data_IF_844268010515
#
_entry.id   IF_844268010515
#
_cell.length_a   1.000
_cell.length_b   1.000
_cell.length_c   1.000
_cell.angle_alpha   90.00
_cell.angle_beta   90.00
_cell.angle_gamma   90.00
#
_symmetry.space_group_name_H-M   'P 1'
#
loop_
_entity.id
_entity.type
_entity.pdbx_description
1 polymer ?
#
# COMPACT_ATOMS: atom_id res chain seq x y z
N UNK A 1 -21.24 6.47 -0.64
CA UNK A 1 -20.22 5.97 0.86
C UNK A 1 -20.64 4.34 0.79
N UNK A 2 -19.55 3.74 1.28
CA UNK A 2 -19.45 2.27 1.37
C UNK A 2 -19.36 1.86 2.34
N UNK A 3 -19.97 1.47 3.44
CA UNK A 3 -20.08 0.91 5.17
C UNK A 3 -19.55 -0.74 4.55
N UNK A 4 -18.56 -1.22 5.42
CA UNK A 4 -18.24 -2.60 5.72
C UNK A 4 -19.04 -2.79 7.43
N UNK A 5 -19.60 -4.28 6.76
CA UNK A 5 -20.71 -4.61 7.69
C UNK A 5 -19.68 -4.78 9.09
N UNK A 6 -18.35 -5.04 8.92
CA UNK A 6 -17.32 -5.56 10.02
C UNK A 6 -16.47 -4.71 9.53
N UNK A 7 -15.34 -4.30 10.61
CA UNK A 7 -14.05 -4.26 10.46
C UNK A 7 -13.35 -5.68 10.68
N UNK A 8 -12.59 -5.58 8.67
CA UNK A 8 -11.83 -6.97 8.15
C UNK A 8 -10.26 -6.10 8.43
N UNK A 9 -9.85 -5.17 8.29
CA UNK A 9 -8.79 -4.44 8.01
C UNK A 9 -8.73 -3.52 7.21
N UNK A 10 -7.86 -2.89 6.91
CA UNK A 10 -7.86 -1.74 5.75
C UNK A 10 -7.72 -2.09 4.79
N UNK A 11 -6.80 -3.37 4.37
CA UNK A 11 -6.18 -4.04 3.04
C UNK A 11 -7.65 -4.43 2.12
N UNK A 12 -8.64 -5.12 2.77
CA UNK A 12 -9.96 -5.57 2.16
C UNK A 12 -11.21 -4.60 2.20
N UNK A 13 -10.92 -3.22 3.04
CA UNK A 13 -11.67 -2.19 2.79
C UNK A 13 -11.12 -1.40 1.25
N UNK A 14 -10.21 -1.91 0.67
CA UNK A 14 -9.35 -0.96 -0.19
C UNK A 14 -9.78 -2.21 -1.22
N UNK A 15 -9.43 -3.51 -0.72
CA UNK A 15 -9.70 -4.01 -2.19
C UNK A 15 -11.34 -4.08 -2.55
N UNK A 16 -12.02 -4.16 -1.55
CA UNK A 16 -13.94 -3.74 -1.84
C UNK A 16 -14.11 -2.23 -2.73
N UNK A 17 -13.30 -1.16 -2.07
CA UNK A 17 -13.20 0.05 -2.56
C UNK A 17 -13.17 0.32 -4.18
N UNK A 18 -11.84 -0.50 -4.83
CA UNK A 18 -11.27 -0.86 -5.96
C UNK A 18 -12.33 -1.81 -6.91
N UNK A 19 -12.91 -2.73 -6.16
CA UNK A 19 -13.63 -3.91 -7.13
C UNK A 19 -14.78 -2.96 -7.22
N UNK A 20 -15.29 -2.22 -6.46
CA UNK A 20 -16.55 -1.35 -6.79
C UNK A 20 -16.57 -0.28 -7.60
N UNK A 21 -15.29 0.61 -7.80
CA UNK A 21 -14.92 1.32 -8.92
C UNK A 21 -14.84 0.40 -10.11
N UNK A 22 -14.14 -0.38 -10.22
CA UNK A 22 -13.86 -1.12 -11.90
C UNK A 22 -15.15 -1.81 -11.96
N UNK A 23 -15.76 -2.13 -11.33
CA UNK A 23 -17.44 -2.68 -11.73
C UNK A 23 -18.31 -1.56 -12.18
N UNK A 24 -18.56 -0.70 -11.48
CA UNK A 24 -19.38 0.74 -11.48
C UNK A 24 -18.97 1.98 -11.83
N UNK A 25 -17.80 2.56 -12.06
CA UNK A 25 -17.26 3.74 -12.65
C UNK A 25 -16.72 3.27 -13.68
N UNK A 26 -16.62 4.32 -14.44
CA UNK A 26 -15.75 4.61 -15.34
C UNK A 26 -14.62 5.68 -14.90
N UNK A 27 -13.48 5.35 -15.30
CA UNK A 27 -12.41 5.97 -14.44
C UNK A 27 -10.73 5.51 -15.57
N UNK A 28 -9.80 6.59 -15.89
CA UNK A 28 -8.48 5.79 -16.17
C UNK A 28 -7.29 5.99 -15.29
N UNK A 29 -7.52 6.55 -13.81
CA UNK A 29 -6.67 6.44 -12.90
C UNK A 29 -7.31 5.97 -11.57
N UNK A 30 -7.21 5.61 -10.47
CA UNK A 30 -7.72 5.66 -8.97
C UNK A 30 -6.51 6.10 -7.91
N UNK A 31 -6.47 6.44 -7.14
CA UNK A 31 -5.85 6.92 -6.23
C UNK A 31 -6.44 6.33 -4.71
N UNK A 32 -5.62 5.17 -3.80
CA UNK A 32 -6.04 5.13 -2.52
C UNK A 32 -5.62 5.83 -2.04
N UNK A 33 -5.86 6.44 -0.76
CA UNK A 33 -5.58 7.51 -0.03
C UNK A 33 -6.32 7.10 1.48
N UNK A 34 -5.42 7.62 2.44
CA UNK A 34 -5.63 7.71 3.97
C UNK A 34 -6.59 8.49 4.37
N UNK A 35 -7.92 8.51 4.75
CA UNK A 35 -8.70 9.82 5.18
C UNK A 35 -8.21 10.61 6.18
N UNK A 36 -7.34 10.35 6.92
CA UNK A 36 -7.20 10.77 8.16
C UNK A 36 -5.97 12.22 7.80
N UNK A 37 -5.54 12.74 7.32
CA UNK A 37 -4.95 13.72 6.63
C UNK A 37 -3.39 13.13 6.43
N UNK A 38 -3.14 12.11 6.95
CA UNK A 38 -1.56 11.71 6.96
C UNK A 38 -1.08 11.85 5.06
N UNK A 39 -1.93 11.37 4.56
CA UNK A 39 -2.03 11.05 2.57
C UNK A 39 -2.60 12.80 2.40
N UNK A 40 -1.45 13.70 2.29
CA UNK A 40 -2.09 14.33 1.04
C UNK A 40 -2.29 14.97 -0.26
N UNK A 41 -3.46 15.40 -0.16
CA UNK A 41 -4.92 15.82 -1.21
C UNK A 41 -3.85 16.47 -1.92
N UNK A 42 -2.30 17.59 -1.76
CA UNK A 42 -1.98 18.09 -2.62
C UNK A 42 -0.96 17.66 -3.46
N UNK A 43 -0.75 16.71 -2.77
CA UNK A 43 0.48 15.30 -4.00
C UNK A 43 -0.47 14.76 -4.97
N UNK A 44 -1.92 14.66 -4.74
CA UNK A 44 -2.50 14.28 -6.08
C UNK A 44 -2.06 14.91 -7.62
N UNK A 45 -2.01 15.79 -7.59
CA UNK A 45 -1.24 17.10 -9.22
C UNK A 45 -0.25 15.96 -9.32
N UNK A 46 0.57 15.95 -8.55
CA UNK A 46 2.40 15.38 -9.16
C UNK A 46 1.90 13.51 -9.39
N UNK A 47 0.97 12.83 -9.00
CA UNK A 47 0.48 11.75 -9.46
C UNK A 47 -0.21 11.50 -10.70
N UNK A 48 -1.15 12.36 -10.74
CA UNK A 48 -2.00 12.59 -11.81
C UNK A 48 -1.05 13.24 -13.39
N UNK A 49 -0.11 14.11 -13.09
CA UNK A 49 0.96 14.52 -14.13
C UNK A 49 1.84 13.70 -14.49
N UNK A 50 2.25 12.28 -13.27
CA UNK A 50 3.15 11.91 -13.61
C UNK A 50 2.83 10.29 -14.44
N UNK A 51 1.54 9.94 -14.11
CA UNK A 51 0.67 8.95 -14.47
C UNK A 51 0.11 8.94 -16.04
N UNK A 52 0.15 10.42 -16.79
CA UNK A 52 -0.23 10.94 -18.29
C UNK A 52 1.13 10.60 -18.52
N UNK A 53 2.29 10.64 -17.85
CA UNK A 53 3.39 10.93 -18.65
C UNK A 53 4.07 9.29 -18.96
N UNK A 54 3.60 8.29 -18.46
CA UNK A 54 4.03 7.32 -17.33
C UNK A 54 3.18 5.53 -18.27
N UNK A 55 2.37 5.66 -19.53
CA UNK A 55 1.67 4.82 -19.73
C UNK A 55 1.91 3.29 -18.97
N UNK A 56 0.75 3.13 -18.41
CA UNK A 56 0.32 2.13 -17.69
C UNK A 56 1.07 2.08 -16.37
N UNK A 57 2.18 2.26 -15.96
CA UNK A 57 2.79 2.40 -14.88
C UNK A 57 2.37 2.33 -13.20
N UNK A 58 2.10 1.94 -12.42
CA UNK A 58 1.71 2.25 -10.88
C UNK A 58 3.24 3.22 -10.50
N UNK A 59 2.30 4.55 -9.60
CA UNK A 59 3.25 5.56 -9.02
C UNK A 59 2.97 5.31 -7.34
N UNK A 60 3.92 5.25 -6.99
CA UNK A 60 3.76 5.36 -5.37
C UNK A 60 4.40 6.48 -4.75
N UNK A 61 3.77 6.89 -3.82
CA UNK A 61 3.97 7.63 -2.23
C UNK A 61 5.59 7.15 -1.82
N UNK A 62 6.30 7.73 -2.08
CA UNK A 62 7.42 6.60 -1.46
C UNK A 62 7.64 7.63 -0.26
N UNK A 63 7.01 7.27 1.20
CA UNK A 63 7.73 7.94 2.25
C UNK A 63 9.19 8.48 2.68
N UNK A 64 9.22 9.71 2.97
CA UNK A 64 10.55 10.12 2.86
C UNK A 64 10.88 10.42 4.31
N UNK A 65 9.71 11.12 5.01
CA UNK A 65 9.82 11.74 6.28
C UNK A 65 9.08 11.16 7.30
N UNK A 66 9.60 10.16 8.63
CA UNK A 66 8.48 9.92 10.00
C UNK A 66 8.62 10.75 10.82
N UNK A 67 8.03 10.80 11.62
CA UNK A 67 7.51 11.51 12.84
C UNK A 67 7.59 10.81 14.07
N UNK A 68 7.69 10.01 13.65
CA UNK A 68 7.22 8.56 14.86
C UNK A 68 8.55 8.60 15.71
N UNK A 69 8.27 8.11 17.07
CA UNK A 69 9.54 7.77 18.09
C UNK A 69 10.52 6.89 18.03
N UNK A 70 11.82 7.12 18.41
CA UNK A 70 12.97 5.93 18.09
C UNK A 70 12.38 5.05 18.24
N UNK A 71 11.37 4.14 19.25
CA UNK A 71 11.44 3.15 19.15
C UNK A 71 10.61 2.51 18.32
N UNK A 72 9.36 3.34 17.23
CA UNK A 72 8.96 2.87 16.29
C UNK A 72 9.83 2.51 15.32
N UNK A 73 10.68 3.64 14.77
CA UNK A 73 11.70 3.31 14.02
C UNK A 73 12.49 2.70 14.13
N UNK A 74 13.10 1.86 15.27
CA UNK A 74 13.83 0.57 15.45
C UNK A 74 12.75 -0.81 14.94
N UNK A 75 11.72 -1.30 15.57
CA UNK A 75 10.49 -1.69 15.25
C UNK A 75 10.20 -1.78 13.69
N UNK A 76 10.10 -0.88 12.86
CA UNK A 76 10.20 -0.39 11.59
C UNK A 76 11.45 -1.10 10.58
N UNK A 77 12.84 -0.72 11.22
CA UNK A 77 13.36 -1.41 10.57
C UNK A 77 13.78 -3.09 10.32
N UNK A 78 13.57 -3.52 11.55
CA UNK A 78 13.52 -4.97 12.18
C UNK A 78 12.45 -5.70 11.14
N UNK A 79 10.71 -4.60 10.63
CA UNK A 79 9.85 -5.13 10.02
C UNK A 79 10.54 -4.97 8.74
N UNK A 80 11.25 -4.28 8.39
CA UNK A 80 11.88 -3.89 6.90
C UNK A 80 12.50 -4.93 6.36
N UNK A 81 13.56 -5.55 7.31
CA UNK A 81 14.70 -6.48 7.61
C UNK A 81 14.16 -7.68 7.37
N UNK A 82 12.69 -8.17 8.16
CA UNK A 82 12.29 -9.32 8.22
C UNK A 82 11.41 -9.44 6.79
N UNK A 83 11.04 -8.61 6.00
CA UNK A 83 10.25 -8.53 4.85
C UNK A 83 11.08 -8.71 3.73
N UNK A 84 11.99 -8.57 3.82
CA UNK A 84 13.20 -8.42 2.90
C UNK A 84 14.04 -9.92 2.86
N UNK A 85 14.43 -10.10 4.27
CA UNK A 85 14.99 -11.46 4.16
C UNK A 85 14.41 -12.59 3.94
N UNK A 86 12.75 -12.16 3.95
CA UNK A 86 12.25 -13.34 3.93
C UNK A 86 11.58 -13.27 2.29
N UNK A 87 11.23 -12.01 1.87
CA UNK A 87 10.83 -11.90 0.38
C UNK A 87 11.75 -11.61 -0.45
N UNK A 88 13.03 -11.18 -0.32
CA UNK A 88 13.86 -10.29 -1.06
C UNK A 88 13.20 -9.26 -1.85
N UNK A 89 11.88 -8.78 -1.17
CA UNK A 89 11.66 -7.28 -1.75
C UNK A 89 11.67 -6.52 -0.65
N UNK A 90 12.06 -4.90 -1.37
CA UNK A 90 11.50 -4.02 -0.28
C UNK A 90 10.41 -3.19 -0.68
N UNK A 91 10.12 -2.49 0.42
CA UNK A 91 8.08 -1.73 0.26
C UNK A 91 8.23 -1.24 0.84
N UNK A 92 8.19 0.30 0.27
CA UNK A 92 8.23 1.48 0.83
C UNK A 92 7.56 2.42 0.93
N UNK A 93 6.35 1.65 0.22
CA UNK A 93 5.21 2.77 0.10
C UNK A 93 3.85 1.93 0.70
N UNK A 94 3.06 2.68 1.38
CA UNK A 94 1.77 2.38 1.55
C UNK A 94 0.64 2.67 0.94
N UNK A 95 -0.34 2.87 0.91
CA UNK A 95 -1.50 3.06 0.33
C UNK A 95 -1.76 3.55 -0.83
N UNK A 96 -0.91 4.93 -0.62
CA UNK A 96 -0.73 6.16 -1.31
C UNK A 96 -0.54 5.96 -2.70
N UNK A 97 -1.04 5.66 -3.88
CA UNK A 97 -0.34 5.42 -5.00
C UNK A 97 -1.47 5.67 -5.87
N UNK A 98 -1.23 5.86 -7.11
CA UNK A 98 -1.43 6.16 -8.53
C UNK A 98 -1.68 4.49 -9.52
N UNK A 99 -2.88 4.27 -10.10
CA UNK A 99 -3.05 2.92 -10.37
C UNK A 99 -4.35 3.30 -11.68
N UNK A 100 -3.45 2.48 -12.74
CA UNK A 100 -4.39 2.75 -13.74
C UNK A 100 -5.12 1.22 -13.79
N UNK A 101 -6.29 1.76 -14.56
CA UNK A 101 -7.42 0.54 -14.71
C UNK A 101 -7.15 -1.03 -15.33
N UNK A 102 -5.68 -0.95 -16.04
CA UNK A 102 -5.20 -2.10 -16.03
C UNK A 102 -4.54 -2.65 -14.65
N UNK A 103 -3.66 -2.29 -14.15
CA UNK A 103 -3.49 -2.49 -12.48
C UNK A 103 -4.58 -2.85 -11.50
N UNK A 104 -5.56 -1.89 -11.73
CA UNK A 104 -6.57 -2.39 -10.59
C UNK A 104 -7.25 -3.68 -10.84
N UNK A 105 -7.58 -3.90 -12.31
CA UNK A 105 -7.82 -5.75 -13.41
C UNK A 105 -6.77 -6.62 -12.46
N UNK A 106 -5.55 -6.46 -12.52
CA UNK A 106 -4.36 -7.46 -11.93
C UNK A 106 -4.26 -7.44 -10.10
N UNK A 107 -4.88 -6.34 -9.93
CA UNK A 107 -4.71 -6.70 -8.58
C UNK A 107 -6.09 -6.99 -8.39
N UNK A 108 -6.90 -7.24 -8.84
CA UNK A 108 -8.47 -7.57 -7.77
C UNK A 108 -8.49 -9.19 -8.62
N UNK A 109 -7.38 -9.50 -9.65
CA UNK A 109 -7.34 -10.94 -9.82
C UNK A 109 -6.33 -11.56 -9.20
N UNK A 110 -5.70 -11.02 -7.99
CA UNK A 110 -4.58 -11.44 -7.50
C UNK A 110 -5.49 -11.50 -6.02
N UNK A 111 -5.78 -13.05 -5.46
CA UNK A 111 -6.52 -13.31 -4.51
C UNK A 111 -5.48 -12.69 -3.10
N UNK A 112 -4.28 -12.29 -2.75
CA UNK A 112 -3.86 -11.87 -2.01
C UNK A 112 -3.91 -10.50 -1.67
N UNK A 113 -4.02 -9.21 -2.66
CA UNK A 113 -4.97 -8.36 -2.27
C UNK A 113 -5.89 -8.01 -1.47
N UNK A 114 -6.83 -8.99 -0.58
CA UNK A 114 -7.90 -9.02 0.17
C UNK A 114 -6.84 -9.07 1.68
N UNK A 115 -5.38 -9.85 1.71
CA UNK A 115 -4.65 -9.84 3.06
C UNK A 115 -3.64 -8.67 2.85
N UNK A 116 -2.97 -7.87 1.84
CA UNK A 116 -1.91 -6.82 1.94
C UNK A 116 -2.17 -6.22 0.21
N UNK A 117 -2.22 -4.57 0.28
CA UNK A 117 -2.80 -4.61 -0.94
C UNK A 117 -1.01 -4.27 -1.67
N UNK A 118 0.14 -3.36 -0.58
CA UNK A 118 0.80 -2.88 -1.10
C UNK A 118 2.22 -4.30 -1.43
N UNK A 119 1.92 -5.45 -0.76
CA UNK A 119 2.20 -6.55 -1.14
C UNK A 119 1.87 -7.31 -2.43
N UNK A 120 0.78 -7.35 -2.94
CA UNK A 120 0.45 -7.28 -4.06
C UNK A 120 0.33 -6.33 -5.17
N UNK A 121 0.43 -5.46 -4.76
CA UNK A 121 1.11 -4.32 -5.99
C UNK A 121 2.20 -4.63 -6.23
N UNK A 122 3.54 -4.77 -5.16
CA UNK A 122 4.86 -5.31 -5.43
C UNK A 122 5.20 -6.51 -6.36
N UNK A 123 4.22 -7.21 -6.16
CA UNK A 123 4.20 -9.06 -6.30
C UNK A 123 3.70 -8.68 -8.37
N UNK A 124 2.52 -8.16 -8.88
CA UNK A 124 1.83 -8.05 -9.69
C UNK A 124 2.74 -7.14 -10.87
N UNK A 125 3.50 -6.07 -10.05
CA UNK A 125 4.48 -5.06 -10.64
C UNK A 125 5.66 -4.89 -10.70
N UNK A 126 6.70 -5.02 -11.04
CA UNK A 126 8.61 -5.23 -10.87
C UNK A 126 8.47 -3.36 -10.85
N UNK A 127 8.31 -2.70 -11.63
CA UNK A 127 8.58 -1.40 -12.08
C UNK A 127 7.70 -0.45 -11.26
N UNK A 128 7.66 0.19 -10.49
CA UNK A 128 6.95 0.54 -9.52
C UNK A 128 7.68 2.45 -10.25
N UNK A 129 6.87 3.48 -10.57
CA UNK A 129 7.82 4.95 -10.27
C UNK A 129 7.57 5.23 -8.77
N UNK A 130 8.24 5.72 -8.13
CA UNK A 130 8.36 6.41 -6.96
C UNK A 130 8.26 8.16 -7.18
N UNK A 131 7.60 8.60 -6.34
CA UNK A 131 7.45 9.86 -6.14
C UNK A 131 8.02 10.23 -4.23
N UNK A 132 8.64 11.00 -3.72
CA UNK A 132 8.44 11.44 -2.62
C UNK A 132 7.35 11.83 -2.10
N UNK A 133 6.81 10.80 -0.96
CA UNK A 133 5.89 11.92 -0.68
C UNK A 133 5.87 12.38 1.36
N UNK A 134 5.09 13.33 1.74
CA UNK A 134 5.71 13.72 3.07
C UNK A 134 4.08 13.91 3.58
N UNK A 135 4.34 12.98 4.55
CA UNK A 135 3.27 12.53 5.63
C UNK A 135 2.81 14.22 6.25
N UNK A 136 1.08 14.25 6.27
CA UNK A 136 0.47 15.22 7.09
C UNK A 136 0.45 15.17 8.43
N UNK A 137 0.10 16.06 9.34
CA UNK A 137 -0.32 15.76 10.13
C UNK A 137 -1.99 15.03 10.43
N UNK A 138 -2.56 14.22 11.28
CA UNK A 138 -3.08 13.60 11.60
C UNK A 138 -4.78 14.77 11.73
N UNK A 139 -5.52 14.65 11.28
CA UNK A 139 -6.51 15.57 11.72
C UNK A 139 -7.18 15.10 13.29
N UNK A 140 -7.59 13.67 13.55
CA UNK A 140 -7.80 13.55 15.12
C UNK A 140 -6.88 12.22 15.13
N UNK A 141 -6.84 12.35 16.71
CA UNK A 141 -6.08 10.91 17.57
C UNK A 141 -4.78 10.62 17.27
N UNK A 142 -4.92 9.77 18.58
CA UNK A 142 -3.18 9.16 18.01
C UNK A 142 -3.14 8.18 16.71
N UNK A 143 -1.77 7.76 16.26
CA UNK A 143 -1.97 6.56 15.89
C UNK A 143 -2.41 5.31 16.21
N UNK A 144 -3.39 4.42 15.52
CA UNK A 144 -3.50 3.02 15.93
C UNK A 144 -2.51 1.93 15.70
N UNK A 145 -1.08 2.43 15.17
CA UNK A 145 -0.21 1.32 14.65
C UNK A 145 0.86 0.91 15.86
N UNK A 146 -0.06 -0.19 16.89
CA UNK A 146 1.01 -0.80 17.29
C UNK A 146 1.65 -1.41 17.27
N UNK A 147 2.61 -2.15 18.14
CA UNK A 147 3.74 -3.23 17.60
C UNK A 147 3.23 -4.68 17.11
N UNK A 148 2.08 -5.04 17.79
CA UNK A 148 1.42 -5.95 17.66
C UNK A 148 0.70 -5.78 15.83
N UNK A 149 0.19 -4.63 15.71
CA UNK A 149 -0.25 -4.37 14.52
C UNK A 149 0.73 -4.65 12.95
N UNK A 150 1.81 -3.63 13.65
CA UNK A 150 3.06 -3.34 12.73
C UNK A 150 3.76 -5.36 12.52
N UNK A 151 3.14 -5.88 13.21
CA UNK A 151 4.27 -7.62 13.13
C UNK A 151 2.93 -7.95 12.54
N UNK A 152 1.89 -8.02 12.54
CA UNK A 152 0.54 -8.54 11.88
C UNK A 152 0.40 -8.15 10.20
N UNK A 153 1.14 -6.95 10.37
CA UNK A 153 1.02 -6.26 8.67
C UNK A 153 2.42 -6.77 8.40
N UNK A 154 3.69 -7.06 8.68
CA UNK A 154 4.46 -7.73 8.56
C UNK A 154 3.99 -9.17 7.66
N UNK A 155 4.04 -10.22 8.74
CA UNK A 155 2.99 -11.44 8.48
C UNK A 155 2.32 -11.20 7.24
N UNK A 156 1.43 -10.16 7.18
CA UNK A 156 0.53 -9.89 5.97
C UNK A 156 0.82 -10.08 4.58
N UNK A 157 2.08 -9.14 4.76
CA UNK A 157 2.93 -8.61 3.52
C UNK A 157 3.66 -10.12 3.15
N UNK A 158 4.38 -10.76 4.10
CA UNK A 158 5.23 -12.06 3.63
C UNK A 158 4.02 -12.94 3.57
N UNK A 159 3.40 -13.37 3.75
CA UNK A 159 2.26 -14.18 3.40
C UNK A 159 1.92 -14.40 1.87
N UNK A 160 2.05 -13.01 1.28
CA UNK A 160 1.93 -12.53 -0.01
C UNK A 160 2.69 -13.30 -1.05
N UNK A 161 4.20 -13.57 -0.69
CA UNK A 161 5.18 -13.94 -1.20
C UNK A 161 5.39 -15.29 -0.44
N UNK A 162 4.40 -16.20 -0.28
CA UNK A 162 4.80 -17.68 0.65
C UNK A 162 5.21 -18.62 -0.17
N UNK A 163 5.45 -18.46 -2.03
CA UNK A 163 5.98 -19.41 -2.56
C UNK A 163 7.57 -18.66 -2.53
N UNK A 164 8.16 -17.51 -2.83
CA UNK A 164 9.42 -17.49 -2.43
C UNK A 164 10.29 -17.58 -1.05
N UNK A 165 9.32 -17.45 0.12
CA UNK A 165 9.37 -17.96 1.58
C UNK A 165 9.99 -19.31 1.94
N UNK A 166 8.91 -20.13 1.05
CA UNK A 166 9.76 -21.52 1.15
C UNK A 166 11.02 -21.32 0.25
N UNK A 167 11.17 -21.14 -0.55
CA UNK A 167 12.58 -21.22 -1.45
C UNK A 167 13.31 -20.63 -0.92
N UNK A 168 13.38 -19.56 -0.02
CA UNK A 168 14.38 -19.02 0.28
C UNK A 168 15.03 -19.42 2.22
N UNK A 169 13.43 -20.38 2.88
CA UNK A 169 14.07 -21.43 4.17
C UNK A 169 14.31 -22.51 3.82
N UNK A 170 14.58 -22.79 2.42
CA UNK A 170 15.07 -24.46 2.30
C UNK A 170 16.44 -23.93 2.05
#
# INVERSE_FOLDING_TARGET
IINMKENRGHARCIASGLKYIFEKKDFDFVIPMDGDGEDRPEEIKSFIQLSEQSSEKSIIGERVKRSEGIIFQLCYQFHKFLTYAFTGKSIKFGNFTCLSKSTVKKLLDEKATWNSFSGSLKKIEKDLISIPSIRGKRYFGPSQMSFFNLLKHSLSIISVFRKTVLIRSA
#
